data_IF_515701559500
#
_entry.id   IF_515701559500
#
_cell.length_a   1.000
_cell.length_b   1.000
_cell.length_c   1.000
_cell.angle_alpha   90.00
_cell.angle_beta   90.00
_cell.angle_gamma   90.00
#
_symmetry.space_group_name_H-M   'P 1'
#
loop_
_entity.id
_entity.type
_entity.pdbx_description
1 polymer ?
#
# COMPACT_ATOMS: atom_id res chain seq x y z
N UNK A 1 2.33 11.80 -50.29
CA UNK A 1 2.40 11.50 -49.07
C UNK A 1 3.77 11.31 -48.69
N UNK A 2 4.26 11.96 -47.45
CA UNK A 2 5.30 12.35 -47.22
C UNK A 2 4.94 11.87 -45.57
N UNK A 3 6.51 11.44 -44.83
CA UNK A 3 6.35 11.72 -43.50
C UNK A 3 7.08 12.57 -42.60
N UNK A 4 6.86 13.21 -41.98
CA UNK A 4 8.15 14.27 -40.92
C UNK A 4 8.27 13.99 -39.57
N UNK A 5 9.22 13.85 -38.76
CA UNK A 5 9.78 13.50 -37.13
C UNK A 5 9.85 14.91 -37.05
N UNK A 6 9.38 15.39 -35.77
CA UNK A 6 9.36 15.98 -34.64
C UNK A 6 9.90 15.79 -33.83
N UNK A 7 10.45 16.26 -33.06
CA UNK A 7 11.16 15.99 -31.74
C UNK A 7 10.54 17.22 -30.48
N UNK A 8 10.13 16.62 -29.74
CA UNK A 8 9.40 17.37 -28.62
C UNK A 8 10.11 17.67 -27.14
N UNK A 9 10.37 18.50 -27.07
CA UNK A 9 11.23 18.15 -25.44
C UNK A 9 10.45 19.05 -24.22
N UNK A 10 10.30 18.30 -23.28
CA UNK A 10 9.39 18.87 -22.33
C UNK A 10 10.68 19.77 -21.24
N UNK A 11 10.66 20.65 -21.23
CA UNK A 11 11.45 20.68 -19.56
C UNK A 11 10.78 20.95 -18.24
N UNK A 12 11.26 20.03 -17.60
CA UNK A 12 10.76 19.94 -16.36
C UNK A 12 10.99 20.91 -15.38
N UNK A 13 11.60 21.79 -15.62
CA UNK A 13 11.91 22.64 -14.66
C UNK A 13 11.43 23.76 -14.46
N UNK A 14 10.38 23.42 -15.79
CA UNK A 14 9.64 24.88 -15.98
C UNK A 14 7.79 24.49 -15.68
N UNK A 15 7.25 25.54 -15.00
CA UNK A 15 5.78 25.19 -14.62
C UNK A 15 5.49 24.68 -13.47
N UNK A 16 4.80 24.88 -12.79
CA UNK A 16 3.70 24.03 -11.71
C UNK A 16 3.83 22.56 -11.74
N UNK A 17 3.36 21.48 -10.55
CA UNK A 17 3.01 20.39 -10.71
C UNK A 17 1.89 19.99 -11.14
N UNK A 18 1.22 19.53 -11.76
CA UNK A 18 -0.05 18.94 -12.37
C UNK A 18 0.29 18.32 -13.72
N UNK A 19 -1.07 18.30 -14.38
CA UNK A 19 -1.54 17.81 -15.97
C UNK A 19 -0.94 18.77 -16.73
N UNK A 20 -0.48 18.58 -17.92
CA UNK A 20 0.25 19.71 -18.95
C UNK A 20 -0.66 18.68 -20.13
N UNK A 21 -1.47 19.49 -20.73
CA UNK A 21 -2.13 19.49 -22.56
C UNK A 21 -1.70 20.27 -23.22
N UNK A 22 -1.41 19.86 -24.66
CA UNK A 22 -1.23 20.57 -25.98
C UNK A 22 -1.54 20.31 -27.35
N UNK A 23 -1.19 20.62 -28.39
CA UNK A 23 -1.51 19.41 -29.62
C UNK A 23 0.19 19.95 -30.55
N UNK A 24 0.69 19.37 -31.27
CA UNK A 24 1.33 19.61 -32.19
C UNK A 24 0.27 20.00 -33.58
N UNK A 25 0.42 21.06 -34.20
CA UNK A 25 -0.24 21.31 -35.20
C UNK A 25 0.53 21.37 -36.43
N UNK A 26 0.14 20.32 -37.73
CA UNK A 26 1.30 19.76 -38.90
C UNK A 26 0.30 20.62 -40.08
N UNK A 27 1.11 21.84 -40.84
CA UNK A 27 -0.43 22.53 -42.29
C UNK A 27 0.80 21.97 -43.34
N UNK A 28 0.01 21.75 -44.24
CA UNK A 28 0.64 22.09 -45.63
C UNK A 28 1.06 23.18 -46.04
N UNK A 29 1.72 23.37 -47.41
CA UNK A 29 2.20 24.70 -47.85
C UNK A 29 1.39 25.56 -47.92
N UNK A 30 -0.12 25.03 -48.41
CA UNK A 30 -1.04 25.87 -48.94
C UNK A 30 -2.02 26.07 -47.90
N UNK A 31 -1.95 25.59 -46.38
CA UNK A 31 -2.76 25.32 -45.35
C UNK A 31 -4.00 24.80 -45.29
N UNK A 32 -4.32 24.24 -46.33
CA UNK A 32 -5.26 23.31 -46.68
C UNK A 32 -5.83 22.12 -45.90
N UNK A 33 -4.15 21.48 -45.23
CA UNK A 33 -4.40 20.39 -44.44
C UNK A 33 -4.01 20.82 -43.16
N UNK A 34 -4.61 20.71 -42.45
CA UNK A 34 -4.07 20.45 -41.08
C UNK A 34 -4.47 19.35 -40.27
N UNK A 35 -3.03 19.07 -39.43
CA UNK A 35 -3.28 17.88 -38.60
C UNK A 35 -3.44 18.25 -37.29
N UNK A 36 -3.65 17.79 -36.34
CA UNK A 36 -3.42 18.01 -34.91
C UNK A 36 -3.16 16.88 -34.28
N UNK A 37 -2.12 16.32 -33.42
CA UNK A 37 -1.42 15.55 -32.74
C UNK A 37 -1.73 16.02 -31.24
N UNK A 38 -2.29 15.38 -30.60
CA UNK A 38 -2.84 15.76 -29.40
C UNK A 38 -1.48 14.93 -28.15
N UNK A 39 -0.92 16.02 -27.40
CA UNK A 39 0.05 16.05 -26.20
C UNK A 39 -0.60 15.81 -24.85
N UNK A 40 0.05 15.25 -24.33
CA UNK A 40 -0.01 14.83 -22.51
C UNK A 40 0.59 14.71 -22.06
N UNK A 41 1.23 15.40 -20.95
CA UNK A 41 2.17 14.98 -19.62
C UNK A 41 1.63 15.20 -18.52
N UNK A 42 1.91 14.54 -18.02
CA UNK A 42 1.52 14.96 -16.11
C UNK A 42 3.46 15.27 -15.63
N UNK A 43 3.78 16.36 -14.92
CA UNK A 43 4.29 16.45 -13.93
C UNK A 43 4.43 16.44 -12.82
N UNK A 44 4.33 15.40 -12.54
CA UNK A 44 4.70 14.92 -10.54
C UNK A 44 5.35 15.65 -9.45
N UNK A 45 5.26 16.24 -8.29
CA UNK A 45 6.03 16.38 -7.25
C UNK A 45 7.07 15.79 -7.38
N UNK A 46 7.70 15.70 -6.02
CA UNK A 46 9.01 15.04 -5.99
C UNK A 46 8.40 13.53 -5.25
N UNK A 47 9.00 12.24 -5.86
CA UNK A 47 8.26 10.98 -5.54
C UNK A 47 9.03 10.02 -4.98
N UNK A 48 9.42 9.05 -3.87
CA UNK A 48 10.04 8.23 -3.59
C UNK A 48 9.29 7.07 -3.72
N UNK A 49 10.18 5.88 -4.30
CA UNK A 49 9.59 4.94 -4.23
C UNK A 49 10.23 4.36 -2.41
N UNK A 50 8.71 3.57 -1.84
CA UNK A 50 8.45 2.69 -0.56
C UNK A 50 8.00 1.47 -1.27
N UNK A 51 9.31 0.39 -0.77
CA UNK A 51 9.30 -0.13 -1.49
C UNK A 51 8.94 -1.43 -0.03
N UNK A 52 7.80 -2.59 0.06
CA UNK A 52 7.65 -3.26 1.38
C UNK A 52 7.94 -4.80 1.16
N UNK A 53 8.33 -5.34 1.52
CA UNK A 53 8.30 -6.56 1.44
C UNK A 53 7.89 -7.50 2.69
N UNK A 54 7.36 -8.29 2.52
CA UNK A 54 6.47 -9.10 3.33
C UNK A 54 7.41 -10.60 3.40
N UNK A 55 7.23 -11.20 4.58
CA UNK A 55 7.73 -12.96 4.81
C UNK A 55 6.10 -13.39 5.71
N UNK A 56 5.92 -14.31 4.85
CA UNK A 56 4.55 -14.95 5.81
C UNK A 56 5.24 -15.84 6.94
N UNK A 57 4.39 -16.35 7.55
CA UNK A 57 4.63 -17.11 8.82
C UNK A 57 5.44 -18.66 8.75
N UNK A 58 5.78 -18.70 7.29
CA UNK A 58 6.18 -20.17 7.55
C UNK A 58 7.90 -19.70 6.65
N UNK A 59 8.15 -18.39 6.76
CA UNK A 59 9.60 -17.96 6.21
C UNK A 59 9.08 -17.90 4.61
N UNK A 60 8.34 -18.00 4.28
CA UNK A 60 8.30 -17.94 2.30
C UNK A 60 7.96 -16.41 2.33
N UNK A 61 7.80 -15.48 1.12
CA UNK A 61 7.46 -14.64 0.55
C UNK A 61 5.96 -14.89 0.32
N UNK A 62 5.41 -13.58 0.95
CA UNK A 62 4.26 -13.35 1.33
C UNK A 62 3.56 -13.46 -0.18
N UNK A 63 2.08 -13.76 -0.04
CA UNK A 63 2.07 -13.38 -1.66
C UNK A 63 0.52 -13.68 -1.76
N UNK A 64 -0.38 -14.06 -2.79
CA UNK A 64 -1.83 -14.43 -2.78
C UNK A 64 -2.67 -13.40 -2.43
N UNK A 65 -3.80 -13.27 -1.00
CA UNK A 65 -4.41 -12.56 -1.16
C UNK A 65 -3.27 -11.76 0.26
N UNK A 66 -2.18 -11.59 0.39
CA UNK A 66 -2.07 -10.66 1.23
C UNK A 66 -1.89 -9.52 0.70
N UNK A 67 -1.57 -8.29 1.52
CA UNK A 67 -1.21 -6.90 0.88
C UNK A 67 -0.66 -6.21 1.96
N UNK A 68 -0.12 -5.34 1.45
CA UNK A 68 0.13 -3.95 2.22
C UNK A 68 -0.72 -2.49 2.06
N UNK A 69 -0.62 -1.78 2.93
CA UNK A 69 -1.32 -0.68 3.01
C UNK A 69 -0.28 0.11 3.52
N UNK A 70 -0.23 1.76 2.88
CA UNK A 70 0.60 3.40 3.21
C UNK A 70 -0.33 4.16 3.42
N UNK A 71 -0.15 4.62 4.47
CA UNK A 71 -1.26 5.68 4.64
C UNK A 71 -0.49 6.91 5.36
N UNK A 72 -0.53 8.47 4.94
CA UNK A 72 -0.09 9.19 5.46
C UNK A 72 0.02 9.75 6.65
N UNK A 73 0.77 9.74 7.36
CA UNK A 73 0.36 10.45 8.89
C UNK A 73 -0.11 11.89 9.38
N UNK A 74 0.62 12.62 7.90
CA UNK A 74 0.35 14.29 8.16
C UNK A 74 -0.94 14.61 7.55
N UNK A 75 -2.16 13.59 6.81
CA UNK A 75 -2.80 13.97 6.48
C UNK A 75 -4.16 13.79 5.82
N UNK A 76 -3.65 12.04 5.79
CA UNK A 76 -4.66 10.89 5.33
C UNK A 76 -4.73 10.86 4.02
N UNK A 77 -4.30 11.93 2.58
CA UNK A 77 -4.37 12.29 1.54
C UNK A 77 -3.76 11.42 0.76
N UNK A 78 -2.47 10.84 1.41
CA UNK A 78 -2.05 9.44 0.74
C UNK A 78 -2.41 8.38 1.42
N UNK A 79 -3.28 7.44 0.40
CA UNK A 79 -3.85 6.32 1.33
C UNK A 79 -3.46 5.12 0.10
N UNK A 80 -2.75 4.33 0.31
CA UNK A 80 -2.56 3.14 -1.14
C UNK A 80 -2.34 1.99 -0.20
N UNK A 81 -3.23 1.07 -0.99
CA UNK A 81 -3.06 -0.26 -0.90
C UNK A 81 -2.54 -1.47 -1.87
N UNK A 82 -1.83 -1.81 -1.96
CA UNK A 82 -1.67 -3.24 -3.21
C UNK A 82 -1.11 -4.70 -2.69
N UNK A 83 -2.06 -5.94 -3.02
CA UNK A 83 -1.13 -7.04 -2.90
C UNK A 83 0.10 -7.28 -2.97
N UNK A 84 0.96 -7.82 -2.65
CA UNK A 84 2.69 -8.70 -2.94
C UNK A 84 2.50 -9.23 -3.74
N UNK A 85 3.68 -9.34 -4.51
CA UNK A 85 3.91 -10.06 -5.32
C UNK A 85 4.92 -11.60 -5.27
N UNK A 86 4.97 -12.25 -6.80
CA UNK A 86 5.37 -13.69 -6.01
C UNK A 86 6.67 -13.90 -4.85
N UNK A 87 7.38 -12.48 -4.89
CA UNK A 87 9.03 -12.68 -4.46
C UNK A 87 7.95 -12.02 -3.19
N UNK A 88 6.78 -11.79 -2.51
CA UNK A 88 6.50 -10.94 -1.70
C UNK A 88 6.81 -9.38 -1.17
N UNK A 89 6.68 -8.55 -2.40
CA UNK A 89 7.37 -6.92 -2.89
C UNK A 89 5.98 -6.41 -3.08
N UNK A 90 5.66 -5.15 -2.77
CA UNK A 90 4.79 -4.19 -3.01
C UNK A 90 5.58 -2.65 -3.67
N UNK A 91 5.47 -2.23 -4.17
CA UNK A 91 6.19 -0.88 -4.36
C UNK A 91 5.17 0.26 -4.56
N UNK A 92 5.19 1.01 -3.59
CA UNK A 92 4.26 2.77 -3.72
C UNK A 92 5.00 3.73 -4.12
N UNK A 93 4.45 4.42 -4.76
CA UNK A 93 5.06 5.53 -5.03
C UNK A 93 4.71 6.68 -4.09
N UNK A 94 5.23 7.59 -3.31
CA UNK A 94 4.54 8.34 -2.27
C UNK A 94 5.56 9.87 -2.09
N UNK A 95 4.77 11.12 -1.84
CA UNK A 95 5.67 12.27 -1.84
C UNK A 95 6.49 11.93 -0.45
N UNK A 96 7.82 13.18 -0.32
CA UNK A 96 8.54 13.23 0.90
C UNK A 96 6.87 13.11 2.49
N UNK A 97 7.42 12.49 3.10
CA UNK A 97 6.37 12.87 4.78
C UNK A 97 6.56 11.20 5.71
N UNK A 98 6.07 11.56 6.01
CA UNK A 98 5.41 10.46 7.05
C UNK A 98 4.69 9.39 6.88
N UNK A 99 4.93 8.46 6.91
CA UNK A 99 3.96 7.05 6.89
C UNK A 99 3.46 5.56 7.70
N UNK A 100 2.54 5.40 8.32
CA UNK A 100 2.06 4.03 8.50
C UNK A 100 2.21 3.59 7.30
N UNK A 101 2.75 2.36 7.74
CA UNK A 101 3.11 0.99 6.53
C UNK A 101 2.57 -0.15 7.62
N UNK A 102 1.76 -0.57 6.94
CA UNK A 102 0.61 -1.95 7.67
C UNK A 102 0.77 -3.23 6.77
N UNK A 103 0.86 -4.28 7.46
CA UNK A 103 0.41 -5.72 6.43
C UNK A 103 -0.36 -6.29 6.79
N UNK A 104 -1.44 -6.90 5.91
CA UNK A 104 -2.10 -8.06 6.98
C UNK A 104 -1.56 -9.59 5.67
N UNK A 105 -1.02 -10.72 6.18
CA UNK A 105 -0.33 -11.58 5.81
C UNK A 105 -1.03 -12.92 6.12
N UNK A 106 -1.31 -13.63 4.91
CA UNK A 106 -2.08 -14.46 5.09
C UNK A 106 -1.12 -15.83 4.98
N UNK A 107 -1.20 -17.45 5.48
CA UNK A 107 -0.47 -18.24 5.71
C UNK A 107 -1.37 -19.38 4.98
N UNK A 108 -1.25 -20.43 4.48
CA UNK A 108 -2.57 -21.49 4.30
C UNK A 108 -1.39 -22.27 4.64
N UNK A 109 -2.59 -23.58 4.99
CA UNK A 109 -2.23 -24.88 5.03
C UNK A 109 -1.10 -25.75 3.31
N UNK A 110 -1.25 -27.10 3.63
CA UNK A 110 -0.65 -27.61 2.55
C UNK A 110 -1.69 -27.47 1.21
N UNK A 111 -3.25 -27.76 1.86
CA UNK A 111 -4.65 -27.97 1.20
C UNK A 111 -5.28 -26.57 0.93
N UNK A 112 -4.29 -25.61 1.57
CA UNK A 112 -5.08 -24.09 1.64
C UNK A 112 -6.77 -23.88 1.43
N UNK A 113 -7.53 -24.60 2.29
CA UNK A 113 -8.35 -24.49 2.77
C UNK A 113 -9.20 -24.97 4.23
N UNK A 114 -8.40 -25.06 4.74
CA UNK A 114 -8.77 -25.49 6.01
C UNK A 114 -8.28 -24.98 7.11
N UNK A 115 -7.00 -24.19 6.96
CA UNK A 115 -6.33 -23.59 8.14
C UNK A 115 -5.65 -22.49 7.88
N UNK A 116 -6.26 -21.16 8.06
CA UNK A 116 -5.84 -19.98 7.57
C UNK A 116 -5.42 -19.58 8.63
N UNK A 117 -3.84 -18.60 8.65
CA UNK A 117 -3.10 -17.57 9.33
C UNK A 117 -3.09 -16.31 8.97
N UNK A 118 -3.41 -15.59 9.57
CA UNK A 118 -3.76 -13.88 9.35
C UNK A 118 -2.57 -13.10 10.26
N UNK A 119 -1.65 -12.79 9.93
CA UNK A 119 -0.91 -12.12 11.08
C UNK A 119 -0.57 -10.32 10.15
N UNK A 120 -0.88 -9.58 11.20
CA UNK A 120 -0.89 -8.12 11.20
C UNK A 120 0.35 -7.71 11.94
N UNK A 121 1.25 -6.90 10.89
CA UNK A 121 2.73 -6.72 11.17
C UNK A 121 3.06 -5.37 10.51
N UNK A 122 3.48 -4.04 11.54
CA UNK A 122 3.09 -3.18 11.15
C UNK A 122 4.09 -2.04 11.87
N UNK A 123 4.84 -1.24 10.41
CA UNK A 123 5.83 0.02 10.91
C UNK A 123 5.11 1.25 10.93
N UNK A 124 4.42 1.71 11.93
CA UNK A 124 3.82 2.83 12.30
C UNK A 124 3.88 4.11 12.05
N UNK A 125 5.25 4.19 11.98
CA UNK A 125 5.57 5.76 11.55
C UNK A 125 6.72 5.46 10.78
N UNK A 126 7.02 5.98 9.54
CA UNK A 126 8.11 5.69 8.46
C UNK A 126 8.56 6.74 7.71
N UNK A 127 9.44 7.68 8.23
CA UNK A 127 9.84 8.81 7.49
C UNK A 127 10.40 8.88 6.10
N UNK A 128 9.83 9.13 5.04
CA UNK A 128 9.75 8.83 3.46
C UNK A 128 10.99 10.27 2.99
N UNK A 129 12.23 10.27 2.77
CA UNK A 129 12.84 11.57 2.01
C UNK A 129 13.99 11.10 1.37
N UNK A 130 13.81 9.77 0.65
CA UNK A 130 14.48 8.95 -0.27
C UNK A 130 13.77 7.43 -0.27
N UNK A 131 14.06 6.84 -1.05
CA UNK A 131 13.98 5.62 -1.98
C UNK A 131 14.09 4.35 -0.47
N UNK A 132 13.29 3.67 -0.03
CA UNK A 132 13.35 2.93 0.88
C UNK A 132 12.87 1.97 1.03
N UNK A 133 13.45 0.80 1.61
CA UNK A 133 12.17 -0.82 2.10
C UNK A 133 12.19 -0.80 3.34
N UNK A 134 11.02 -1.64 3.95
CA UNK A 134 10.59 -1.55 4.80
C UNK A 134 9.88 -3.52 5.05
N UNK A 135 10.59 -4.12 5.67
CA UNK A 135 10.54 -5.48 5.99
C UNK A 135 9.43 -5.74 7.03
N UNK A 136 8.28 -6.31 6.62
CA UNK A 136 7.25 -6.75 7.42
C UNK A 136 7.37 -8.47 7.71
N UNK A 137 7.50 -8.37 8.72
CA UNK A 137 8.05 -10.32 8.91
C UNK A 137 7.12 -10.52 9.87
N UNK A 138 6.04 -11.43 9.37
CA UNK A 138 4.63 -12.36 10.06
C UNK A 138 5.36 -13.45 11.04
N UNK A 139 6.94 -13.57 10.87
CA UNK A 139 6.97 -14.77 11.84
C UNK A 139 7.61 -13.89 13.29
N UNK A 140 7.18 -12.81 13.60
CA UNK A 140 7.79 -11.53 14.62
C UNK A 140 6.07 -11.89 15.26
N UNK A 141 5.54 -11.89 14.34
CA UNK A 141 4.05 -11.83 15.20
C UNK A 141 3.33 -12.96 16.34
N UNK A 142 2.83 -12.35 17.03
CA UNK A 142 2.20 -13.97 18.46
C UNK A 142 0.83 -13.93 18.05
N UNK A 143 0.82 -15.08 18.30
CA UNK A 143 -0.68 -15.56 17.90
C UNK A 143 -1.30 -14.62 18.99
N UNK A 144 -2.91 -14.38 19.35
CA UNK A 144 -3.61 -13.87 19.98
C UNK A 144 -4.87 -15.26 20.48
N UNK A 145 -5.15 -15.05 21.39
CA UNK A 145 -5.43 -16.21 21.98
C UNK A 145 -6.88 -15.12 22.77
N UNK A 146 -8.08 -15.72 22.82
CA UNK A 146 -8.80 -15.26 23.65
C UNK A 146 -9.50 -16.53 24.74
N UNK A 147 -9.13 -16.43 25.69
CA UNK A 147 -9.25 -17.50 26.92
C UNK A 147 -10.68 -16.99 27.46
N UNK A 148 -11.90 -18.09 27.62
CA UNK A 148 -13.23 -17.81 28.01
C UNK A 148 -12.69 -18.67 29.06
N UNK A 149 -13.80 -18.48 30.25
CA UNK A 149 -14.40 -19.15 30.96
C UNK A 149 -15.81 -20.66 31.33
N UNK A 150 -15.81 -20.30 29.96
CA UNK A 150 -16.53 -21.44 29.40
C UNK A 150 -16.11 -22.23 29.00
N UNK A 151 -16.45 -23.47 28.91
CA UNK A 151 -16.07 -24.79 28.30
C UNK A 151 -16.69 -25.17 26.87
N UNK A 152 -15.77 -25.32 25.74
CA UNK A 152 -16.63 -26.09 24.80
C UNK A 152 -16.70 -24.88 23.90
N UNK A 153 -16.31 -23.70 24.11
CA UNK A 153 -16.54 -22.25 23.14
C UNK A 153 -15.54 -23.14 22.05
N UNK A 154 -16.00 -22.48 20.83
CA UNK A 154 -15.51 -22.19 19.33
C UNK A 154 -15.55 -20.84 18.73
N UNK A 155 -14.75 -20.41 18.16
CA UNK A 155 -14.65 -19.23 17.40
C UNK A 155 -15.29 -19.38 16.17
N UNK A 156 -16.71 -18.61 15.80
CA UNK A 156 -17.33 -18.75 14.29
C UNK A 156 -16.62 -17.66 13.79
N UNK A 157 -16.40 -16.63 14.06
CA UNK A 157 -15.92 -15.06 13.40
C UNK A 157 -14.68 -14.62 13.92
N UNK A 158 -13.85 -14.17 13.78
CA UNK A 158 -13.02 -13.18 14.52
C UNK A 158 -12.34 -12.17 13.39
N UNK A 159 -11.74 -11.02 13.77
CA UNK A 159 -11.31 -9.67 12.82
C UNK A 159 -10.36 -9.04 13.51
N UNK A 160 -9.74 -8.33 12.57
CA UNK A 160 -8.86 -7.90 13.43
C UNK A 160 -8.38 -6.29 13.12
N UNK A 161 -8.47 -5.18 13.59
CA UNK A 161 -8.71 -3.79 12.81
C UNK A 161 -7.55 -3.15 13.39
N UNK A 162 -6.80 -1.75 12.94
CA UNK A 162 -6.33 -0.71 13.23
C UNK A 162 -6.90 0.32 12.88
N UNK A 163 -6.70 1.19 13.78
CA UNK A 163 -7.26 3.07 13.82
C UNK A 163 -5.56 3.26 13.47
N UNK A 164 -5.52 4.77 12.83
CA UNK A 164 -4.14 5.61 12.51
C UNK A 164 -4.85 6.91 12.36
N UNK A 165 -5.28 7.47 13.89
CA UNK A 165 -5.12 8.76 14.04
C UNK A 165 -4.13 9.70 13.93
N UNK A 166 -4.05 10.80 12.80
CA UNK A 166 -3.59 11.97 12.26
C UNK A 166 -2.71 12.69 13.28
N UNK A 167 -2.44 13.90 13.01
CA UNK A 167 -2.02 15.01 14.41
C UNK A 167 -3.33 16.21 14.12
N UNK A 168 -3.61 16.37 12.91
CA UNK A 168 -4.88 16.93 13.10
C UNK A 168 -6.13 16.12 13.29
N UNK A 169 -6.24 14.82 13.93
CA UNK A 169 -7.31 14.23 14.49
C UNK A 169 -8.35 13.47 13.16
N UNK A 170 -7.47 13.34 11.82
CA UNK A 170 -8.14 12.93 10.87
C UNK A 170 -7.84 11.11 11.17
N UNK A 171 -8.88 10.19 11.02
CA UNK A 171 -8.91 8.85 11.27
C UNK A 171 -8.65 8.47 10.30
N UNK A 172 -8.04 7.27 10.15
CA UNK A 172 -7.73 5.87 9.25
C UNK A 172 -8.24 4.92 9.73
N UNK A 173 -9.34 3.79 8.97
CA UNK A 173 -9.45 2.58 9.86
C UNK A 173 -9.38 1.63 8.85
N UNK A 174 -8.99 0.56 9.38
CA UNK A 174 -9.11 -0.63 8.45
C UNK A 174 -9.34 -1.99 9.43
N UNK A 175 -10.31 -2.92 8.99
CA UNK A 175 -10.66 -4.22 9.59
C UNK A 175 -10.63 -5.13 8.66
N UNK A 176 -10.12 -6.17 8.94
CA UNK A 176 -10.07 -7.69 8.07
C UNK A 176 -11.05 -8.62 8.69
N UNK A 177 -11.69 -9.55 8.57
CA UNK A 177 -12.17 -10.56 8.95
C UNK A 177 -11.58 -12.18 8.56
N UNK A 178 -11.61 -12.83 9.39
CA UNK A 178 -11.31 -14.55 8.90
C UNK A 178 -12.19 -14.89 8.21
N UNK A 179 -12.13 -16.14 7.29
CA UNK A 179 -13.14 -17.15 6.52
C UNK A 179 -13.63 -17.84 7.52
N UNK A 180 -14.86 -17.88 7.12
CA UNK A 180 -16.55 -18.36 8.22
C UNK A 180 -16.40 -19.79 7.91
N UNK A 181 -16.09 -20.78 9.10
CA UNK A 181 -15.93 -22.16 8.85
C UNK A 181 -14.76 -22.81 8.66
N UNK A 182 -13.53 -21.49 9.14
CA UNK A 182 -12.35 -22.00 8.61
C UNK A 182 -11.48 -22.24 9.82
N UNK A 183 -10.65 -23.21 10.41
CA UNK A 183 -9.70 -22.99 11.65
C UNK A 183 -8.66 -21.92 11.38
N UNK A 184 -9.08 -20.72 11.84
CA UNK A 184 -8.48 -19.88 11.85
C UNK A 184 -7.50 -19.22 13.40
N UNK A 185 -6.18 -18.55 12.87
CA UNK A 185 -5.63 -18.52 13.43
C UNK A 185 -5.20 -17.16 13.45
N UNK A 186 -5.20 -16.22 14.03
CA UNK A 186 -4.81 -14.75 14.43
C UNK A 186 -3.42 -14.13 14.93
N UNK A 187 -2.52 -13.64 14.72
CA UNK A 187 -1.27 -13.46 14.80
C UNK A 187 -1.42 -11.46 14.93
N UNK A 188 -0.61 -11.16 15.77
CA UNK A 188 -0.30 -9.70 15.59
C UNK A 188 1.48 -8.89 16.15
N UNK A 189 1.89 -8.20 15.45
CA UNK A 189 3.44 -8.48 15.73
C UNK A 189 2.97 -7.10 16.76
N UNK A 190 4.33 -6.85 17.89
CA UNK A 190 4.57 -5.71 18.90
C UNK A 190 5.16 -4.42 17.65
N UNK A 191 3.98 -3.59 17.82
CA UNK A 191 4.96 -2.12 17.12
C UNK A 191 5.42 -1.23 18.20
N UNK A 192 6.18 -0.10 17.17
CA UNK A 192 6.86 0.74 18.37
C UNK A 192 5.44 1.85 19.20
N UNK A 193 5.55 3.14 19.39
CA UNK A 193 4.87 3.52 20.02
C UNK A 193 4.71 5.07 18.92
N UNK A 194 4.44 5.17 18.54
CA UNK A 194 4.01 6.60 17.69
C UNK A 194 4.27 7.95 18.35
N UNK A 195 5.04 8.93 17.74
CA UNK A 195 4.99 9.89 17.96
C UNK A 195 4.25 11.23 17.06
N UNK A 196 3.41 10.59 16.44
CA UNK A 196 2.25 11.63 15.52
C UNK A 196 1.07 10.74 15.48
N UNK A 197 0.52 11.57 16.41
CA UNK A 197 -1.15 11.28 16.32
C UNK A 197 -1.17 9.55 17.23
N UNK A 198 -2.17 9.06 17.32
CA UNK A 198 -2.52 7.56 17.67
C UNK A 198 -2.18 6.51 16.80
N UNK A 199 -2.23 5.39 17.14
CA UNK A 199 -2.16 3.89 16.13
C UNK A 199 -2.64 3.15 17.47
N UNK A 200 -3.88 2.91 17.36
CA UNK A 200 -4.89 1.82 17.60
C UNK A 200 -4.58 0.43 17.54
N UNK A 201 -4.46 -1.28 17.45
CA UNK A 201 -5.00 -1.74 17.12
C UNK A 201 -6.16 -2.91 18.03
N UNK A 202 -6.90 -3.68 17.38
CA UNK A 202 -8.37 -4.06 17.97
C UNK A 202 -8.36 -5.73 17.08
N UNK A 203 -8.96 -6.47 17.89
CA UNK A 203 -8.97 -8.19 17.94
C UNK A 203 -10.56 -8.46 18.44
#
# INVERSE_FOLDING_TARGET
>A
KGTAEVDVTINRTLGNYGVYTGYLKATDADEKIVLHTPLGFHKEPEMYSLKVKATARDGKPAGGISFAEVVSVDSLHTTLEGNFDTEGTRVFRVPPGTYSVAGFIYSFDETGLSHQQLAFVSEPEVEVTKDITIELDARRAKRIQVNTTEKNTVAENASMAYFRTTESGAIYYRGVHTLVGLDNELYAAPTKQVSKGEFEYYT
#
